data_IF_340637209897
#
_entry.id   IF_340637209897
#
_cell.length_a   1.000
_cell.length_b   1.000
_cell.length_c   1.000
_cell.angle_alpha   90.00
_cell.angle_beta   90.00
_cell.angle_gamma   90.00
#
_symmetry.space_group_name_H-M   'P 1'
#
loop_
_entity.id
_entity.type
_entity.pdbx_description
1 polymer ?
#
# COMPACT_ATOMS: atom_id res chain seq x y z
N UNK A 1 -5.66 11.90 19.74
CA UNK A 1 -5.75 10.69 18.47
C UNK A 1 -5.90 11.18 17.20
N UNK A 2 -7.35 11.83 17.53
CA UNK A 2 -7.94 12.09 15.89
C UNK A 2 -6.89 13.08 15.37
N UNK A 3 -7.08 14.12 16.19
CA UNK A 3 -6.42 15.36 15.26
C UNK A 3 -5.14 14.85 14.77
N UNK A 4 -3.99 14.79 15.40
CA UNK A 4 -2.86 14.32 14.78
C UNK A 4 -3.05 13.06 13.47
N UNK A 5 -3.54 12.38 13.53
CA UNK A 5 -3.74 11.45 12.30
C UNK A 5 -4.35 12.44 11.25
N UNK A 6 -5.16 12.86 11.54
CA UNK A 6 -5.63 14.21 10.35
C UNK A 6 -4.54 15.00 9.87
N UNK A 7 -3.79 16.12 11.07
CA UNK A 7 -2.43 16.77 10.25
C UNK A 7 -1.32 15.82 9.66
N UNK A 8 -0.88 14.78 10.32
CA UNK A 8 -0.23 13.74 9.72
C UNK A 8 -0.78 13.46 8.11
N UNK A 9 -1.69 12.94 7.90
CA UNK A 9 -2.71 12.24 7.02
C UNK A 9 -2.51 13.86 5.93
N UNK A 10 -2.91 14.94 6.70
CA UNK A 10 -3.56 15.86 5.14
C UNK A 10 -1.98 16.79 5.09
N UNK A 11 -0.94 16.68 5.44
CA UNK A 11 0.50 17.29 5.57
C UNK A 11 1.43 16.08 4.22
N UNK A 12 0.86 15.10 4.93
CA UNK A 12 1.39 14.01 3.54
C UNK A 12 0.76 13.47 2.74
N UNK A 13 -0.47 14.14 2.56
CA UNK A 13 -1.22 13.95 1.42
C UNK A 13 -0.40 15.75 0.65
N UNK A 14 -0.55 16.22 0.91
CA UNK A 14 -0.06 17.27 0.32
C UNK A 14 1.29 17.60 0.15
N UNK A 15 1.84 16.84 0.78
CA UNK A 15 3.65 16.36 0.15
C UNK A 15 3.34 15.99 -0.86
N UNK A 16 2.75 14.35 -1.34
CA UNK A 16 2.44 13.64 -2.47
C UNK A 16 1.96 14.38 -3.49
N UNK A 17 0.79 15.41 -3.23
CA UNK A 17 0.23 16.53 -4.15
C UNK A 17 1.57 17.47 -4.85
N UNK A 18 1.93 18.06 -3.97
CA UNK A 18 3.45 19.17 -4.33
C UNK A 18 4.18 18.06 -5.18
N UNK A 19 4.54 16.74 -4.79
CA UNK A 19 5.72 15.95 -5.54
C UNK A 19 4.83 15.63 -7.21
N UNK A 20 3.72 15.00 -6.99
CA UNK A 20 3.36 14.77 -8.13
C UNK A 20 2.98 16.13 -9.27
N UNK A 21 2.72 17.28 -8.91
CA UNK A 21 2.60 18.66 -9.40
C UNK A 21 4.55 18.99 -9.91
N UNK A 22 5.44 18.58 -9.17
CA UNK A 22 6.70 18.57 -9.59
C UNK A 22 7.06 17.76 -10.66
N UNK A 23 6.56 16.66 -10.63
CA UNK A 23 7.41 15.64 -11.25
C UNK A 23 6.55 15.25 -12.91
N UNK A 24 5.30 15.64 -12.71
CA UNK A 24 4.37 15.55 -14.33
C UNK A 24 3.91 14.18 -14.01
N UNK A 25 4.39 13.48 -13.30
CA UNK A 25 4.26 11.45 -13.05
C UNK A 25 3.04 11.48 -13.02
N UNK A 26 1.97 10.30 -13.49
CA UNK A 26 1.01 9.66 -13.95
C UNK A 26 0.75 9.41 -11.98
N UNK A 27 -0.46 9.36 -11.44
CA UNK A 27 -0.92 9.03 -10.05
C UNK A 27 -0.47 7.52 -9.10
N UNK A 28 -0.47 6.69 -10.35
CA UNK A 28 0.70 5.18 -9.94
C UNK A 28 1.82 5.15 -9.71
N UNK A 29 2.71 5.97 -10.63
CA UNK A 29 4.17 6.22 -10.25
C UNK A 29 4.51 6.85 -9.06
N UNK A 30 3.45 8.24 -8.13
CA UNK A 30 3.51 8.62 -7.37
C UNK A 30 3.47 7.69 -6.25
N UNK A 31 2.75 7.42 -6.42
CA UNK A 31 2.27 5.69 -5.21
C UNK A 31 3.31 4.72 -4.84
N UNK A 32 4.13 4.41 -6.18
CA UNK A 32 5.42 3.38 -5.60
C UNK A 32 5.99 4.90 -5.56
N UNK A 33 6.32 5.48 -5.54
CA UNK A 33 7.45 6.01 -4.85
C UNK A 33 6.94 6.73 -3.49
N UNK A 34 5.78 6.74 -3.27
CA UNK A 34 5.68 6.56 -1.43
C UNK A 34 5.46 5.04 -0.86
N UNK A 35 5.77 4.04 -1.56
CA UNK A 35 5.60 2.57 -1.23
C UNK A 35 6.99 2.42 -1.01
N UNK A 36 8.08 2.82 -1.79
CA UNK A 36 8.98 2.64 -2.01
C UNK A 36 10.00 3.03 -0.90
N UNK A 37 9.94 4.54 -0.45
CA UNK A 37 9.94 5.47 0.55
C UNK A 37 9.33 4.81 1.74
N UNK A 38 8.34 4.42 2.25
CA UNK A 38 8.12 3.34 3.42
C UNK A 38 8.86 2.72 3.13
N UNK A 39 9.19 1.56 2.78
CA UNK A 39 10.01 0.33 2.60
C UNK A 39 11.21 0.71 3.41
N UNK A 40 11.85 2.03 2.77
CA UNK A 40 12.98 2.33 2.71
C UNK A 40 13.59 2.93 3.95
N UNK A 41 12.65 3.43 4.91
CA UNK A 41 12.51 4.24 6.01
C UNK A 41 12.06 3.33 7.07
N UNK A 42 11.75 1.92 6.86
CA UNK A 42 11.52 1.03 7.37
C UNK A 42 12.44 0.65 8.51
N UNK A 43 13.57 0.01 8.00
CA UNK A 43 14.39 -0.27 9.08
C UNK A 43 15.52 0.73 9.72
N UNK A 44 14.99 1.98 9.53
CA UNK A 44 15.58 3.13 10.38
C UNK A 44 15.07 3.48 11.46
N UNK A 45 13.63 3.09 11.53
CA UNK A 45 12.13 2.94 12.37
C UNK A 45 11.72 4.00 12.64
N UNK A 46 11.64 4.96 11.48
CA UNK A 46 11.11 6.34 11.18
C UNK A 46 9.37 6.14 10.99
N UNK A 47 9.85 5.22 10.36
CA UNK A 47 7.62 4.85 10.45
C UNK A 47 7.20 4.39 11.26
N UNK A 48 7.59 4.11 12.59
CA UNK A 48 7.26 3.29 13.76
C UNK A 48 6.70 4.21 14.18
N UNK A 49 8.06 5.48 14.53
CA UNK A 49 7.84 6.82 15.63
C UNK A 49 6.84 7.90 14.95
N UNK A 50 6.99 7.70 13.51
CA UNK A 50 5.37 8.48 12.49
C UNK A 50 3.96 7.73 13.04
N UNK A 51 3.80 6.24 12.87
CA UNK A 51 2.75 5.87 13.29
C UNK A 51 2.44 6.10 14.78
N UNK A 52 3.43 6.10 15.84
CA UNK A 52 3.21 6.48 16.98
C UNK A 52 2.48 7.55 17.36
N UNK A 53 3.16 8.86 16.48
CA UNK A 53 2.72 9.76 16.80
C UNK A 53 1.74 10.34 15.97
N UNK A 54 1.73 9.88 14.82
CA UNK A 54 0.52 10.11 13.39
C UNK A 54 -0.85 8.93 13.27
N UNK A 55 -0.55 8.04 14.31
CA UNK A 55 -1.95 6.73 14.46
C UNK A 55 -2.74 6.68 12.84
N UNK A 56 -3.92 6.43 13.01
CA UNK A 56 -4.56 6.29 12.12
C UNK A 56 -4.18 6.86 10.29
N UNK A 57 -3.50 8.54 10.50
CA UNK A 57 -3.26 8.91 9.68
C UNK A 57 -2.05 8.37 8.47
N UNK A 58 -0.87 7.42 9.06
CA UNK A 58 0.06 7.17 8.96
C UNK A 58 -0.94 5.27 8.41
N UNK A 59 -1.44 4.63 8.90
CA UNK A 59 -1.53 3.45 8.52
C UNK A 59 -2.23 3.66 7.25
N UNK A 60 -3.26 4.18 7.17
CA UNK A 60 -4.10 4.37 5.78
C UNK A 60 -3.10 4.46 4.65
N UNK A 61 -2.36 5.44 4.76
CA UNK A 61 -1.36 5.47 3.49
C UNK A 61 -0.22 4.57 3.21
N UNK A 62 -0.13 4.36 1.66
CA UNK A 62 0.78 3.54 0.59
C UNK A 62 2.13 3.61 1.56
N UNK A 63 2.39 4.34 1.95
CA UNK A 63 3.94 4.16 3.22
C UNK A 63 3.64 2.88 4.09
N UNK A 64 2.56 3.27 4.74
CA UNK A 64 2.29 1.72 5.43
C UNK A 64 2.49 0.53 4.60
N UNK A 65 1.66 -0.12 3.54
CA UNK A 65 1.88 -0.87 2.87
C UNK A 65 3.60 -1.29 2.50
N UNK A 66 4.26 -0.18 2.06
CA UNK A 66 5.55 -0.31 2.21
C UNK A 66 6.49 -1.05 3.31
N UNK A 67 5.74 -0.33 4.60
CA UNK A 67 6.50 -0.52 6.10
C UNK A 67 6.09 -2.01 5.90
N UNK A 68 4.77 -2.76 6.14
CA UNK A 68 4.52 -3.90 6.31
C UNK A 68 5.58 -4.70 5.49
N UNK A 69 5.59 -4.95 4.36
CA UNK A 69 6.38 -5.72 3.30
C UNK A 69 7.67 -5.56 3.57
N UNK A 70 8.53 -4.35 3.95
CA UNK A 70 9.93 -4.78 4.32
C UNK A 70 10.08 -5.31 5.61
N UNK A 71 8.95 -4.86 6.62
CA UNK A 71 8.86 -5.58 7.71
C UNK A 71 8.96 -7.52 8.01
N UNK A 72 7.95 -7.66 6.69
CA UNK A 72 7.78 -9.18 6.74
C UNK A 72 8.77 -9.74 5.86
N UNK A 73 9.55 -9.08 4.91
CA UNK A 73 10.55 -9.77 4.17
C UNK A 73 11.98 -9.61 5.57
N UNK A 74 12.19 -8.69 6.39
CA UNK A 74 13.44 -8.90 7.76
C UNK A 74 12.59 -10.42 8.17
N UNK A 75 11.39 -10.43 8.26
CA UNK A 75 11.25 -11.56 9.30
C UNK A 75 11.05 -12.54 8.66
N UNK A 76 11.06 -13.21 6.93
CA UNK A 76 11.66 -13.71 6.77
C UNK A 76 12.93 -14.49 6.49
N UNK A 77 13.45 -13.27 6.33
CA UNK A 77 15.68 -13.04 6.63
C UNK A 77 15.57 -13.74 7.88
N UNK A 78 15.02 -13.99 8.67
CA UNK A 78 15.10 -14.21 10.44
C UNK A 78 15.13 -15.92 10.43
N UNK A 79 14.57 -16.78 9.13
CA UNK A 79 14.51 -17.99 9.21
C UNK A 79 13.75 -18.85 10.33
N UNK A 80 13.21 -18.49 10.58
CA UNK A 80 11.48 -18.86 11.48
C UNK A 80 10.97 -19.69 10.60
N UNK A 81 10.55 -20.83 10.80
CA UNK A 81 10.04 -21.66 9.72
C UNK A 81 8.17 -21.15 9.74
N UNK A 82 7.75 -20.94 10.80
CA UNK A 82 6.24 -20.63 11.27
C UNK A 82 5.79 -19.32 10.62
N UNK A 83 7.19 -17.95 10.51
CA UNK A 83 6.66 -16.59 9.82
C UNK A 83 6.68 -17.26 8.21
N UNK A 84 7.76 -18.15 7.72
CA UNK A 84 8.00 -18.11 6.21
C UNK A 84 6.08 -18.77 5.52
N UNK A 85 5.76 -19.71 6.60
CA UNK A 85 4.32 -20.40 6.36
C UNK A 85 3.29 -19.11 6.24
N UNK A 86 3.25 -18.58 7.15
CA UNK A 86 2.53 -17.35 7.16
C UNK A 86 2.41 -16.40 6.53
N UNK A 87 4.27 -15.92 6.31
CA UNK A 87 3.79 -14.74 5.04
C UNK A 87 3.35 -15.11 3.58
N UNK A 88 4.04 -16.37 3.00
CA UNK A 88 3.46 -17.23 1.75
C UNK A 88 2.26 -17.44 1.91
N UNK A 89 1.69 -18.15 2.62
CA UNK A 89 0.02 -18.55 2.95
C UNK A 89 -0.64 -16.92 2.65
N UNK A 90 -0.30 -15.79 3.19
CA UNK A 90 -0.38 -14.35 3.37
C UNK A 90 -0.36 -13.71 1.74
N UNK A 91 0.65 -13.83 1.07
CA UNK A 91 0.94 -13.78 -0.40
C UNK A 91 -0.20 -14.49 -1.45
N UNK A 92 -0.59 -15.83 -1.13
CA UNK A 92 -1.28 -16.66 -1.85
C UNK A 92 -2.74 -15.93 -1.29
N UNK A 93 -3.22 -15.53 -0.63
CA UNK A 93 -4.72 -15.30 -0.43
C UNK A 93 -4.88 -13.78 -1.31
N UNK A 94 -4.39 -13.25 -1.03
CA UNK A 94 -4.04 -11.58 -1.95
C UNK A 94 -4.06 -11.95 -3.56
N UNK A 95 -2.91 -12.92 -3.93
CA UNK A 95 -3.15 -12.76 -4.65
C UNK A 95 -4.46 -13.85 -5.36
N UNK A 96 -4.69 -14.66 -5.06
CA UNK A 96 -5.86 -15.17 -5.46
C UNK A 96 -7.24 -13.89 -5.14
N UNK A 97 -7.48 -12.96 -4.33
CA UNK A 97 -8.69 -12.26 -4.44
C UNK A 97 -8.38 -11.71 -5.18
N UNK A 98 -7.09 -10.84 -5.60
CA UNK A 98 -6.74 -9.73 -7.09
C UNK A 98 -7.11 -10.80 -8.23
N UNK A 99 -6.76 -12.10 -8.74
CA UNK A 99 -7.65 -12.63 -9.76
C UNK A 99 -9.27 -12.63 -9.79
N UNK A 100 -9.89 -12.66 -8.71
CA UNK A 100 -11.04 -13.09 -8.64
C UNK A 100 -11.83 -11.89 -9.02
N UNK A 101 -11.06 -11.06 -8.56
CA UNK A 101 -11.35 -9.48 -8.47
C UNK A 101 -11.65 -9.33 -10.37
N UNK A 102 -10.41 -9.31 -10.98
CA UNK A 102 -10.15 -8.95 -12.12
C UNK A 102 -11.06 -9.87 -13.02
N UNK A 103 -11.17 -11.17 -12.79
CA UNK A 103 -12.16 -11.55 -13.72
C UNK A 103 -13.58 -11.24 -13.36
N UNK A 104 -14.19 -10.47 -12.13
CA UNK A 104 -15.67 -10.33 -11.89
C UNK A 104 -15.62 -8.91 -12.77
N UNK A 105 -14.14 -8.28 -13.02
CA UNK A 105 -14.44 -6.56 -13.56
C UNK A 105 -14.41 -7.48 -15.18
N UNK A 106 -13.33 -8.07 -15.71
CA UNK A 106 -14.15 -8.75 -16.92
C UNK A 106 -15.54 -8.94 -17.29
N UNK A 107 -16.04 -9.84 -16.70
CA UNK A 107 -17.15 -10.03 -16.89
C UNK A 107 -18.60 -9.30 -16.88
N UNK A 108 -18.09 -8.46 -15.85
CA UNK A 108 -19.09 -6.97 -16.18
C UNK A 108 -18.88 -6.46 -17.25
N UNK A 109 -17.38 -5.81 -17.69
CA UNK A 109 -17.20 -5.71 -19.35
C UNK A 109 -17.70 -5.88 -20.00
N UNK A 110 -17.80 -7.51 -20.06
CA UNK A 110 -18.24 -8.14 -21.41
C UNK A 110 -20.01 -8.20 -21.38
N UNK A 111 -20.34 -7.98 -20.48
CA UNK A 111 -21.78 -7.98 -20.20
C UNK A 111 -22.21 -6.49 -20.62
N UNK A 112 -21.39 -5.66 -20.42
CA UNK A 112 -22.16 -4.36 -20.86
C UNK A 112 -22.04 -4.17 -22.48
N UNK A 113 -20.79 -4.79 -23.21
CA UNK A 113 -20.54 -4.61 -24.43
C UNK A 113 -21.92 -5.05 -25.17
N UNK A 114 -22.32 -6.54 -24.60
CA UNK A 114 -23.09 -7.51 -25.35
C UNK A 114 -25.05 -6.68 -25.03
N UNK A 115 -25.04 -5.48 -24.30
CA UNK A 115 -26.18 -4.96 -24.06
C UNK A 115 -25.82 -3.64 -25.16
N UNK A 116 -25.16 -2.81 -25.16
CA UNK A 116 -24.68 -1.57 -26.10
C UNK A 116 -25.11 -2.50 -27.62
N UNK A 117 -24.02 -3.76 -28.16
CA UNK A 117 -24.48 -3.94 -29.44
C UNK A 117 -25.96 -4.49 -29.90
N UNK A 118 -26.50 -4.23 -28.97
CA UNK A 118 -28.28 -4.51 -29.65
C UNK A 118 -28.80 -3.56 -29.29
#
# INVERSE_FOLDING_TARGET
MYINAFILGGILCALFQIFAIFTKLEPPKVLILGFTLGALLTPYGMTADLADWGGAGLLIMVMNAGNAVASEMILLLSGNPMEIIITFGLFISLTLIGIVAGYVRCSVIESKEKVIAK
#
